data_IF_299367464017
#
_entry.id   IF_299367464017
#
_cell.length_a   1.000
_cell.length_b   1.000
_cell.length_c   1.000
_cell.angle_alpha   90.00
_cell.angle_beta   90.00
_cell.angle_gamma   90.00
#
_symmetry.space_group_name_H-M   'P 1'
#
loop_
_entity.id
_entity.type
_entity.pdbx_description
1 polymer ?
#
# COMPACT_ATOMS: atom_id res chain seq x y z
N UNK A 1 -18.48 -15.25 6.84
CA UNK A 1 -17.63 -13.60 7.97
C UNK A 1 -17.76 -12.23 7.13
N UNK A 2 -18.47 -11.58 7.76
CA UNK A 2 -18.84 -10.41 7.56
C UNK A 2 -17.31 -9.58 7.55
N UNK A 3 -16.21 -9.40 6.85
CA UNK A 3 -14.98 -8.56 7.45
C UNK A 3 -15.30 -6.90 7.34
N UNK A 4 -16.13 -6.15 8.92
CA UNK A 4 -15.51 -5.29 8.72
C UNK A 4 -14.08 -4.51 9.16
N UNK A 5 -13.34 -3.74 8.44
CA UNK A 5 -12.30 -3.41 8.30
C UNK A 5 -12.39 -2.61 9.69
N UNK A 6 -12.86 -1.64 9.95
CA UNK A 6 -13.15 -0.64 10.81
C UNK A 6 -12.74 -1.83 12.48
N UNK A 7 -13.57 -3.01 12.65
CA UNK A 7 -13.67 -3.81 13.50
C UNK A 7 -12.51 -4.77 13.65
N UNK A 8 -11.32 -5.01 12.61
CA UNK A 8 -10.48 -5.62 12.53
C UNK A 8 -9.21 -4.66 13.37
N UNK A 9 -9.18 -3.49 13.05
CA UNK A 9 -8.05 -2.30 12.81
C UNK A 9 -8.85 -2.20 14.88
N UNK A 10 -9.92 -2.48 15.32
CA UNK A 10 -10.43 -2.21 16.44
C UNK A 10 -9.48 -3.61 17.44
N UNK A 11 -9.53 -4.61 17.03
CA UNK A 11 -9.47 -5.54 17.66
C UNK A 11 -7.66 -6.02 17.67
N UNK A 12 -6.98 -5.52 16.35
CA UNK A 12 -5.69 -5.64 16.51
C UNK A 12 -5.22 -4.16 17.10
N UNK A 13 -5.88 -3.15 17.60
CA UNK A 13 -5.15 -1.90 18.86
C UNK A 13 -5.46 -2.61 19.87
N UNK A 14 -6.50 -3.68 20.08
CA UNK A 14 -6.84 -4.07 21.49
C UNK A 14 -5.49 -5.08 21.70
N UNK A 15 -5.48 -5.92 21.16
CA UNK A 15 -4.45 -6.74 20.81
C UNK A 15 -2.83 -6.44 21.13
N UNK A 16 -2.80 -5.05 21.07
CA UNK A 16 -1.15 -4.39 20.39
C UNK A 16 -1.69 -3.29 22.15
N UNK A 17 -2.32 -3.50 22.95
CA UNK A 17 -1.81 -3.01 24.30
C UNK A 17 -1.65 -3.85 25.31
N UNK A 18 -0.99 -3.51 26.28
CA UNK A 18 -0.39 -4.26 27.25
C UNK A 18 -1.28 -4.81 28.17
N UNK A 19 -0.78 -6.02 28.54
CA UNK A 19 -1.79 -7.09 29.57
C UNK A 19 -2.07 -6.68 30.80
N UNK A 20 -1.82 -5.44 31.18
CA UNK A 20 -2.17 -4.70 32.07
C UNK A 20 -2.64 -3.70 31.83
N UNK A 21 -3.16 -3.36 30.89
CA UNK A 21 -3.97 -1.95 31.16
C UNK A 21 -5.60 -2.55 30.03
N UNK A 22 -5.41 -4.13 29.58
CA UNK A 22 -6.68 -4.74 28.69
C UNK A 22 -7.44 -4.78 29.66
N UNK A 23 -9.04 -4.18 28.85
CA UNK A 23 -10.33 -4.54 29.44
C UNK A 23 -10.54 -5.57 28.91
N UNK A 24 -10.57 -6.67 29.41
CA UNK A 24 -11.49 -8.27 29.45
C UNK A 24 -12.33 -8.54 28.96
N UNK A 25 -12.78 -7.40 29.53
CA UNK A 25 -14.55 -7.32 28.79
C UNK A 25 -14.99 -7.03 27.71
N UNK A 26 -13.79 -6.30 27.43
CA UNK A 26 -14.54 -5.45 25.74
C UNK A 26 -13.20 -6.59 24.67
N UNK A 27 -12.67 -7.30 25.38
CA UNK A 27 -11.95 -8.94 24.72
C UNK A 27 -13.15 -9.90 24.66
N UNK A 28 -13.95 -10.36 24.97
CA UNK A 28 -14.91 -11.27 25.69
C UNK A 28 -16.09 -10.91 24.65
N UNK A 29 -16.61 -9.54 24.54
CA UNK A 29 -17.88 -8.65 23.98
C UNK A 29 -16.91 -8.89 22.23
N UNK A 30 -16.09 -8.77 22.14
CA UNK A 30 -15.24 -8.73 20.27
C UNK A 30 -15.27 -10.61 20.24
N UNK A 31 -14.84 -11.11 21.17
CA UNK A 31 -15.15 -12.77 20.73
C UNK A 31 -16.58 -13.18 20.51
N UNK A 32 -17.67 -12.76 21.63
CA UNK A 32 -19.17 -12.48 20.54
C UNK A 32 -19.40 -12.28 20.34
N UNK A 33 -18.36 -11.28 18.92
CA UNK A 33 -19.12 -10.49 17.75
C UNK A 33 -18.46 -11.57 16.80
N UNK A 34 -17.55 -11.98 17.09
CA UNK A 34 -16.72 -12.80 16.27
C UNK A 34 -17.38 -14.45 16.18
N UNK A 35 -17.55 -15.39 17.12
CA UNK A 35 -17.81 -16.44 17.48
C UNK A 35 -19.45 -16.80 17.29
N UNK A 36 -20.14 -15.54 17.33
CA UNK A 36 -21.54 -15.37 17.63
C UNK A 36 -22.19 -16.60 19.00
N UNK A 37 -21.35 -17.01 19.75
CA UNK A 37 -21.64 -18.03 20.42
C UNK A 37 -21.68 -17.46 22.15
N UNK A 38 -23.25 -17.58 21.93
CA UNK A 38 -23.41 -17.03 23.41
C UNK A 38 -23.39 -17.49 24.68
N UNK A 39 -23.09 -18.75 24.70
CA UNK A 39 -23.01 -19.63 26.33
C UNK A 39 -21.28 -19.53 26.06
N UNK A 40 -20.21 -19.22 25.47
CA UNK A 40 -19.34 -18.96 25.43
C UNK A 40 -19.07 -18.10 26.15
N UNK A 41 -19.59 -16.80 25.67
CA UNK A 41 -19.78 -15.36 26.08
C UNK A 41 -20.44 -15.68 27.73
N UNK A 42 -21.32 -15.98 27.54
CA UNK A 42 -21.76 -16.08 29.35
C UNK A 42 -20.58 -17.07 30.28
N UNK A 43 -19.74 -17.70 29.78
CA UNK A 43 -19.04 -18.60 31.00
C UNK A 43 -17.88 -17.47 30.90
N UNK A 44 -17.76 -16.64 29.97
CA UNK A 44 -16.14 -15.95 29.86
C UNK A 44 -16.71 -14.36 30.90
N UNK A 45 -17.54 -14.19 30.83
CA UNK A 45 -18.42 -12.73 31.53
C UNK A 45 -18.31 -13.34 32.74
N UNK A 46 -18.49 -14.12 33.60
CA UNK A 46 -18.43 -14.40 34.68
C UNK A 46 -16.80 -14.27 35.52
N UNK A 47 -15.69 -14.42 34.61
CA UNK A 47 -14.47 -14.70 35.13
C UNK A 47 -13.40 -13.95 33.85
N UNK A 48 -13.49 -12.91 33.37
CA UNK A 48 -13.10 -12.47 32.14
C UNK A 48 -11.29 -12.80 32.04
N UNK A 49 -10.97 -12.20 33.55
CA UNK A 49 -9.31 -12.12 33.70
C UNK A 49 -8.95 -12.99 33.57
N UNK A 50 -9.85 -14.07 34.62
CA UNK A 50 -9.31 -15.74 35.05
C UNK A 50 -9.20 -16.71 33.31
N UNK A 51 -9.64 -16.47 32.60
CA UNK A 51 -9.77 -16.77 30.82
C UNK A 51 -9.26 -15.82 30.16
N UNK A 52 -8.14 -14.80 30.41
CA UNK A 52 -7.23 -14.01 29.54
C UNK A 52 -6.75 -14.52 28.75
N UNK A 53 -6.05 -15.87 28.74
CA UNK A 53 -5.36 -16.84 27.95
C UNK A 53 -5.82 -17.24 26.50
N UNK A 54 -7.10 -17.67 27.20
CA UNK A 54 -8.19 -18.54 26.33
C UNK A 54 -8.71 -17.11 25.58
N UNK A 55 -9.02 -15.99 25.61
CA UNK A 55 -9.59 -14.75 24.97
C UNK A 55 -8.71 -14.51 24.47
N UNK A 56 -7.39 -14.00 24.74
CA UNK A 56 -6.09 -14.05 23.56
C UNK A 56 -5.59 -14.46 22.75
N UNK A 57 -5.95 -16.23 22.82
CA UNK A 57 -5.80 -17.00 21.89
C UNK A 57 -6.81 -16.77 21.06
N UNK A 58 -8.02 -16.82 21.07
CA UNK A 58 -8.94 -16.83 20.34
C UNK A 58 -8.92 -15.89 19.29
N UNK A 59 -8.90 -14.52 19.85
CA UNK A 59 -9.03 -13.10 19.28
C UNK A 59 -7.83 -13.36 18.25
N UNK A 60 -6.59 -13.89 18.69
CA UNK A 60 -5.81 -13.61 17.64
C UNK A 60 -5.60 -15.19 16.74
N UNK A 61 -6.14 -16.31 17.00
CA UNK A 61 -6.70 -16.61 16.07
C UNK A 61 -7.54 -15.66 14.85
N UNK A 62 -8.74 -15.51 15.15
CA UNK A 62 -9.36 -14.72 14.32
C UNK A 62 -8.62 -13.44 13.23
N UNK A 63 -8.22 -12.73 14.46
CA UNK A 63 -7.10 -12.16 13.87
C UNK A 63 -6.07 -12.34 12.71
N UNK A 64 -5.92 -13.43 13.03
CA UNK A 64 -4.75 -14.22 11.93
C UNK A 64 -5.56 -14.27 10.91
N UNK A 65 -6.74 -14.61 10.87
CA UNK A 65 -8.01 -15.28 9.43
C UNK A 65 -8.42 -14.14 8.77
N UNK A 66 -8.23 -12.99 9.61
CA UNK A 66 -8.70 -11.82 9.31
C UNK A 66 -8.06 -11.36 8.63
N UNK A 67 -6.39 -11.07 8.79
CA UNK A 67 -5.87 -10.77 8.37
C UNK A 67 -5.03 -11.22 6.78
N UNK A 68 -4.97 -12.28 6.98
CA UNK A 68 -4.83 -13.58 5.77
C UNK A 68 -5.34 -12.96 4.49
N UNK A 69 -7.00 -12.88 4.93
CA UNK A 69 -8.31 -12.66 3.95
C UNK A 69 -8.20 -11.41 3.66
N UNK A 70 -7.45 -10.31 4.24
CA UNK A 70 -7.33 -8.88 4.01
C UNK A 70 -5.76 -8.71 3.21
N UNK A 71 -4.97 -9.70 3.30
CA UNK A 71 -3.89 -9.51 2.81
C UNK A 71 -4.64 -10.15 1.06
N UNK A 72 -4.87 -11.24 1.04
CA UNK A 72 -5.61 -11.79 -0.02
C UNK A 72 -6.47 -10.98 -1.07
N UNK A 73 -7.54 -10.55 -0.85
CA UNK A 73 -8.24 -9.63 -1.08
C UNK A 73 -7.21 -8.58 -1.77
N UNK A 74 -6.68 -7.60 -0.92
CA UNK A 74 -5.81 -6.72 -1.16
C UNK A 74 -4.95 -7.23 -3.15
N UNK A 75 -4.14 -8.30 -2.56
CA UNK A 75 -3.78 -8.94 -3.70
C UNK A 75 -4.07 -9.46 -4.99
N UNK A 76 -5.52 -9.84 -4.58
CA UNK A 76 -6.54 -9.54 -5.97
C UNK A 76 -6.46 -8.60 -6.50
N UNK A 77 -7.00 -7.57 -5.72
CA UNK A 77 -7.36 -6.44 -6.12
C UNK A 77 -5.87 -5.68 -7.21
N UNK A 78 -5.09 -6.17 -6.46
CA UNK A 78 -3.93 -5.26 -7.11
C UNK A 78 -3.40 -6.15 -8.45
N UNK A 79 -3.69 -7.44 -8.66
CA UNK A 79 -3.78 -7.98 -9.49
C UNK A 79 -4.48 -7.64 -10.76
N UNK A 80 -5.58 -7.26 -10.26
CA UNK A 80 -6.32 -7.27 -11.24
C UNK A 80 -5.92 -5.68 -12.32
N UNK A 81 -5.54 -4.56 -11.11
CA UNK A 81 -5.03 -3.57 -11.75
C UNK A 81 -3.76 -3.77 -12.84
N UNK A 82 -2.76 -4.77 -12.40
CA UNK A 82 -2.17 -5.27 -13.11
C UNK A 82 -2.11 -5.88 -14.41
N UNK A 83 -3.70 -6.62 -14.35
CA UNK A 83 -3.70 -7.06 -15.31
C UNK A 83 -4.52 -5.98 -16.68
N UNK A 84 -4.76 -5.22 -16.42
CA UNK A 84 -5.25 -3.79 -16.63
C UNK A 84 -4.29 -3.61 -17.46
N UNK A 85 -3.25 -2.95 -16.92
CA UNK A 85 -1.53 -2.11 -16.74
C UNK A 85 -1.51 -3.13 -18.24
N UNK A 86 -0.89 -4.55 -18.05
CA UNK A 86 -0.65 -5.18 -18.98
C UNK A 86 -1.51 -5.28 -20.59
N UNK A 87 -2.82 -5.55 -20.56
CA UNK A 87 -3.47 -5.28 -21.13
C UNK A 87 -3.42 -4.00 -22.11
N UNK A 88 -3.07 -2.83 -21.23
CA UNK A 88 -2.84 -1.44 -21.98
C UNK A 88 -1.71 -1.41 -22.67
N UNK A 89 -0.76 -1.54 -21.95
CA UNK A 89 0.72 -1.43 -21.72
C UNK A 89 1.34 -2.09 -22.60
N UNK A 90 1.25 -3.45 -22.15
CA UNK A 90 2.15 -4.51 -22.66
C UNK A 90 1.51 -5.04 -23.86
N UNK A 91 0.14 -4.88 -23.99
CA UNK A 91 -0.55 -5.27 -25.56
C UNK A 91 0.19 -7.06 -25.95
N UNK A 92 -0.44 -7.90 -25.44
CA UNK A 92 0.14 -9.37 -25.23
C UNK A 92 0.17 -9.44 -26.89
N UNK A 93 -0.84 -8.87 -27.71
CA UNK A 93 -0.82 -10.02 -29.13
C UNK A 93 0.41 -9.86 -29.79
N UNK A 94 1.19 -8.40 -29.82
CA UNK A 94 2.38 -8.33 -30.60
C UNK A 94 3.40 -8.96 -29.76
N UNK A 95 3.03 -10.15 -29.11
CA UNK A 95 4.48 -11.40 -29.47
C UNK A 95 4.30 -11.68 -30.87
N UNK A 96 5.66 -11.41 -31.12
CA UNK A 96 6.14 -12.04 -32.78
C UNK A 96 6.17 -13.35 -32.57
N UNK A 97 5.27 -13.97 -33.12
CA UNK A 97 4.96 -15.59 -33.59
C UNK A 97 6.56 -16.38 -33.24
N UNK A 98 7.03 -16.40 -32.25
CA UNK A 98 8.45 -17.30 -32.13
C UNK A 98 8.42 -18.67 -33.23
N UNK A 99 9.18 -17.86 -34.52
CA UNK A 99 10.50 -18.58 -35.48
C UNK A 99 10.35 -19.94 -35.05
N UNK A 100 9.30 -20.43 -35.76
CA UNK A 100 9.34 -21.91 -35.58
C UNK A 100 8.12 -22.26 -36.78
N UNK A 101 8.34 -21.47 -38.05
CA UNK A 101 7.65 -21.93 -39.49
C UNK A 101 8.44 -21.12 -40.65
N UNK A 102 10.03 -21.64 -40.50
CA UNK A 102 10.46 -21.33 -42.58
C UNK A 102 11.49 -22.40 -42.38
N UNK A 103 11.06 -23.83 -42.25
CA UNK A 103 12.08 -24.21 -43.82
C UNK A 103 13.08 -23.70 -44.01
N UNK A 104 14.53 -24.43 -44.21
CA UNK A 104 15.66 -24.18 -44.49
C UNK A 104 16.14 -23.05 -46.33
N UNK A 105 16.72 -22.36 -45.86
CA UNK A 105 17.47 -21.90 -46.87
C UNK A 105 18.90 -21.57 -46.15
N UNK A 106 19.87 -21.57 -46.39
CA UNK A 106 21.26 -21.29 -47.33
C UNK A 106 22.15 -20.29 -45.66
N UNK A 107 23.20 -20.91 -45.23
CA UNK A 107 24.22 -19.84 -44.49
C UNK A 107 25.09 -19.09 -45.93
N UNK A 108 25.38 -18.09 -45.24
CA UNK A 108 26.14 -17.16 -45.32
C UNK A 108 25.93 -15.64 -47.09
N UNK A 109 25.53 -14.94 -46.58
CA UNK A 109 25.53 -13.30 -47.03
C UNK A 109 25.37 -12.82 -46.15
N UNK A 110 26.59 -12.28 -45.54
CA UNK A 110 27.38 -10.86 -44.81
C UNK A 110 26.68 -9.55 -45.32
N UNK A 111 25.72 -9.17 -45.19
CA UNK A 111 25.54 -7.31 -46.04
C UNK A 111 25.13 -6.35 -44.49
N UNK A 112 25.84 -5.09 -44.37
CA UNK A 112 25.42 -4.60 -43.46
C UNK A 112 24.60 -3.56 -44.18
N UNK A 113 23.47 -3.35 -44.30
CA UNK A 113 22.20 -2.31 -45.10
C UNK A 113 21.32 -2.15 -44.11
N UNK A 114 21.63 -1.97 -42.97
CA UNK A 114 20.63 -0.77 -42.22
C UNK A 114 20.30 -0.04 -42.74
N UNK A 115 19.07 -0.12 -43.98
CA UNK A 115 18.82 1.13 -44.83
C UNK A 115 18.02 2.26 -44.29
N UNK A 116 18.46 3.42 -44.30
CA UNK A 116 17.90 4.50 -44.03
C UNK A 116 16.29 4.63 -43.81
N UNK A 117 15.73 3.96 -45.18
CA UNK A 117 14.08 3.81 -45.39
C UNK A 117 13.68 3.33 -43.92
N UNK A 118 14.36 2.57 -43.32
CA UNK A 118 13.70 2.14 -41.81
C UNK A 118 13.79 3.17 -40.56
N UNK A 119 14.42 4.19 -40.85
CA UNK A 119 14.77 5.43 -39.90
C UNK A 119 13.47 6.11 -39.57
N UNK A 120 12.55 6.28 -40.50
CA UNK A 120 10.88 6.89 -40.20
C UNK A 120 9.98 5.58 -39.43
N UNK A 121 10.49 4.72 -38.94
CA UNK A 121 9.38 4.23 -37.99
C UNK A 121 8.79 4.94 -36.97
N UNK A 122 7.69 5.50 -37.21
CA UNK A 122 7.72 6.73 -36.68
C UNK A 122 7.23 6.08 -34.88
N UNK A 123 8.18 6.01 -33.83
CA UNK A 123 8.80 5.90 -32.69
C UNK A 123 7.46 6.33 -31.74
N UNK A 124 6.64 7.23 -32.34
CA UNK A 124 5.67 8.00 -31.23
C UNK A 124 6.04 9.10 -30.68
N UNK A 125 7.43 9.30 -30.78
CA UNK A 125 8.12 10.49 -30.42
C UNK A 125 7.21 12.12 -31.14
N UNK A 126 7.62 13.09 -29.61
CA UNK A 126 7.06 14.32 -30.52
C UNK A 126 7.88 14.84 -31.52
N UNK A 127 7.52 16.01 -32.13
CA UNK A 127 8.03 16.01 -33.18
C UNK A 127 8.89 17.46 -32.98
N UNK A 128 8.85 17.54 -31.78
CA UNK A 128 9.96 18.68 -31.04
C UNK A 128 10.87 17.72 -30.15
N UNK A 129 10.81 16.60 -30.35
CA UNK A 129 11.77 16.10 -29.32
C UNK A 129 13.24 16.13 -29.40
N UNK A 130 13.96 16.19 -30.55
CA UNK A 130 15.33 16.65 -30.58
C UNK A 130 16.15 17.90 -30.24
N UNK A 131 14.62 18.95 -30.03
CA UNK A 131 14.65 20.03 -29.37
C UNK A 131 15.06 20.41 -28.21
N UNK A 132 14.28 19.10 -27.25
CA UNK A 132 14.09 19.69 -25.70
C UNK A 132 14.94 20.01 -25.13
N UNK A 133 15.60 19.86 -23.63
CA UNK A 133 16.61 19.66 -22.95
C UNK A 133 16.24 18.16 -23.09
N UNK A 134 18.27 17.51 -22.44
CA UNK A 134 18.22 16.29 -22.24
C UNK A 134 17.62 15.64 -21.26
N UNK A 135 17.28 16.17 -19.81
CA UNK A 135 16.42 15.59 -18.91
C UNK A 135 14.68 15.53 -18.87
N UNK A 136 14.52 16.00 -20.04
CA UNK A 136 13.01 15.98 -20.29
C UNK A 136 13.11 14.61 -21.54
N UNK A 137 14.07 14.58 -22.57
CA UNK A 137 14.47 14.00 -23.62
C UNK A 137 14.60 12.07 -22.74
N UNK A 138 15.07 12.45 -22.02
CA UNK A 138 15.43 11.43 -20.67
C UNK A 138 14.34 10.45 -20.29
N UNK A 139 13.41 10.96 -20.45
CA UNK A 139 12.15 10.25 -19.24
C UNK A 139 11.50 9.75 -20.44
N UNK A 140 11.30 10.27 -21.95
CA UNK A 140 10.81 9.33 -22.75
C UNK A 140 11.94 7.41 -22.69
N UNK A 141 13.12 8.00 -22.77
CA UNK A 141 13.73 6.89 -23.30
C UNK A 141 13.56 5.72 -21.46
N UNK A 142 13.58 6.71 -20.22
CA UNK A 142 13.45 5.93 -19.15
C UNK A 142 11.86 5.11 -19.50
N UNK A 143 10.81 5.79 -19.89
CA UNK A 143 9.76 5.64 -19.88
C UNK A 143 9.30 3.68 -20.73
N UNK A 144 10.84 3.89 -21.81
CA UNK A 144 10.98 2.05 -22.46
C UNK A 144 11.34 1.65 -21.14
N UNK A 145 12.88 2.00 -20.58
CA UNK A 145 13.15 0.73 -19.83
C UNK A 145 11.97 0.50 -18.85
N UNK A 146 10.61 1.41 -18.50
CA UNK A 146 10.05 1.15 -17.48
C UNK A 146 9.43 0.34 -18.10
N UNK A 147 8.59 0.42 -18.86
CA UNK A 147 7.92 -1.35 -19.48
C UNK A 147 8.46 -2.08 -20.07
N UNK A 148 9.61 -1.93 -20.45
CA UNK A 148 10.56 -3.22 -20.76
C UNK A 148 10.93 -4.34 -19.11
N UNK A 149 11.31 -3.43 -17.58
CA UNK A 149 10.95 -3.93 -16.72
C UNK A 149 9.27 -4.30 -16.29
N UNK A 150 8.84 -3.71 -16.54
CA UNK A 150 7.30 -3.93 -16.09
C UNK A 150 6.82 -5.65 -16.78
N UNK A 151 7.15 -5.84 -18.37
CA UNK A 151 7.24 -6.90 -18.82
C UNK A 151 7.61 -8.13 -18.52
N UNK A 152 9.36 -8.19 -17.48
CA UNK A 152 9.93 -9.00 -16.79
C UNK A 152 9.20 -9.43 -15.89
N UNK A 153 9.09 -8.48 -15.14
CA UNK A 153 7.96 -8.43 -13.63
C UNK A 153 6.68 -9.24 -13.65
N UNK A 154 6.01 -9.04 -14.58
CA UNK A 154 4.76 -9.77 -15.40
C UNK A 154 5.00 -11.29 -15.46
N UNK A 155 6.44 -11.28 -16.37
CA UNK A 155 6.35 -12.73 -16.49
C UNK A 155 6.93 -13.33 -15.43
N UNK A 156 7.99 -12.91 -15.02
CA UNK A 156 8.40 -13.34 -13.50
C UNK A 156 7.01 -13.98 -12.40
N UNK A 157 5.73 -13.52 -12.71
CA UNK A 157 4.62 -13.60 -11.75
C UNK A 157 4.08 -14.58 -11.98
N UNK A 158 3.92 -14.63 -13.76
CA UNK A 158 3.52 -15.91 -14.23
C UNK A 158 4.23 -17.39 -14.00
N UNK A 159 5.49 -17.10 -13.94
CA UNK A 159 6.42 -18.52 -13.83
C UNK A 159 6.37 -18.86 -12.65
N UNK A 160 5.87 -17.77 -11.43
CA UNK A 160 6.02 -18.53 -10.36
C UNK A 160 4.91 -19.50 -9.54
N UNK A 161 5.57 -20.62 -9.19
CA UNK A 161 4.77 -21.92 -9.13
C UNK A 161 4.68 -21.64 -7.40
N UNK A 162 2.91 -21.52 -7.01
CA UNK A 162 2.70 -21.55 -5.86
C UNK A 162 2.40 -22.74 -5.45
N UNK A 163 2.44 -24.09 -5.75
CA UNK A 163 1.47 -24.84 -5.38
C UNK A 163 2.36 -25.60 -3.62
N UNK A 164 3.48 -24.84 -3.83
CA UNK A 164 4.33 -25.15 -2.49
C UNK A 164 4.70 -24.43 -1.63
N UNK A 165 4.44 -23.39 -1.55
CA UNK A 165 4.01 -22.16 -0.79
C UNK A 165 3.22 -22.22 0.58
N UNK A 166 3.78 -21.81 1.44
CA UNK A 166 2.60 -21.86 2.72
C UNK A 166 2.39 -20.69 2.31
N UNK A 167 2.38 -19.55 1.81
CA UNK A 167 2.09 -17.90 1.28
C UNK A 167 2.33 -17.84 0.45
N UNK A 168 1.28 -18.01 -0.72
CA UNK A 168 1.34 -17.50 -1.97
C UNK A 168 1.16 -16.43 -2.23
N UNK A 169 0.15 -15.39 -1.86
CA UNK A 169 0.12 -14.14 -1.76
C UNK A 169 1.12 -13.22 -1.73
N UNK A 170 2.01 -13.65 -0.29
CA UNK A 170 3.06 -12.85 0.26
C UNK A 170 4.32 -12.80 -0.95
N UNK A 171 4.61 -13.73 -2.00
CA UNK A 171 5.30 -13.90 -3.16
C UNK A 171 4.82 -12.88 -4.34
N UNK A 172 3.90 -12.72 -4.16
CA UNK A 172 2.98 -12.10 -5.47
C UNK A 172 3.21 -10.45 -5.54
N UNK A 173 2.59 -10.07 -3.92
CA UNK A 173 2.79 -9.00 -3.51
C UNK A 173 3.94 -8.14 -3.98
N UNK A 174 5.31 -8.32 -3.72
CA UNK A 174 6.25 -7.44 -4.12
C UNK A 174 6.36 -7.08 -5.63
N UNK A 175 5.88 -8.03 -6.55
CA UNK A 175 5.94 -7.73 -7.95
C UNK A 175 4.83 -7.19 -8.34
N UNK A 176 3.30 -7.25 -7.79
CA UNK A 176 2.44 -6.32 -8.10
C UNK A 176 2.85 -4.93 -7.69
N UNK A 177 3.27 -4.60 -6.69
CA UNK A 177 3.67 -3.44 -6.05
C UNK A 177 4.42 -2.81 -6.88
N UNK A 178 5.16 -3.10 -7.42
CA UNK A 178 6.28 -2.60 -8.39
C UNK A 178 5.82 -2.42 -9.52
N UNK A 179 5.55 -2.89 -10.31
CA UNK A 179 4.49 -2.40 -11.09
C UNK A 179 3.69 -1.17 -11.58
N UNK A 180 2.49 -1.88 -10.42
CA UNK A 180 1.78 -0.56 -10.16
C UNK A 180 2.68 0.90 -9.97
N UNK A 181 3.78 0.68 -9.32
CA UNK A 181 4.98 1.98 -8.67
C UNK A 181 5.49 2.15 -10.21
N UNK A 182 5.85 1.43 -10.89
CA UNK A 182 6.30 1.81 -12.64
C UNK A 182 5.40 2.12 -13.33
N UNK A 183 3.92 1.80 -13.51
CA UNK A 183 3.10 2.16 -14.56
C UNK A 183 3.15 4.03 -13.83
N UNK A 184 3.00 4.17 -12.35
CA UNK A 184 2.71 5.67 -11.77
C UNK A 184 3.45 6.51 -12.27
N UNK A 185 4.66 6.02 -12.33
CA UNK A 185 6.19 6.44 -12.50
C UNK A 185 5.81 6.97 -14.31
N UNK A 186 5.91 6.14 -15.20
CA UNK A 186 5.41 5.87 -16.65
C UNK A 186 4.14 7.14 -16.86
N UNK A 187 3.53 7.35 -16.36
CA UNK A 187 2.24 8.08 -16.87
C UNK A 187 2.51 9.53 -16.29
N UNK A 188 3.46 9.40 -15.26
CA UNK A 188 4.24 10.85 -14.65
C UNK A 188 4.99 11.40 -15.50
N UNK A 189 5.89 11.01 -15.80
CA UNK A 189 7.27 11.29 -16.96
C UNK A 189 6.34 11.27 -18.55
N UNK A 190 5.40 10.65 -18.68
CA UNK A 190 4.40 10.64 -19.75
C UNK A 190 3.84 12.17 -19.68
N UNK A 191 3.14 12.48 -18.45
CA UNK A 191 2.52 13.89 -18.49
C UNK A 191 3.60 15.14 -18.38
N UNK A 192 4.89 15.10 -17.82
CA UNK A 192 6.00 15.71 -17.95
C UNK A 192 6.23 16.10 -19.57
N UNK A 193 7.04 14.94 -19.88
CA UNK A 193 6.95 14.88 -21.05
C UNK A 193 6.06 15.47 -22.68
N UNK A 194 4.67 15.52 -22.27
CA UNK A 194 3.71 16.07 -23.30
C UNK A 194 3.65 17.22 -23.21
N UNK A 195 3.74 17.96 -21.53
CA UNK A 195 3.12 19.00 -21.44
C UNK A 195 4.22 20.27 -21.35
N UNK A 196 5.46 19.60 -21.70
CA UNK A 196 6.49 20.38 -21.47
C UNK A 196 6.96 21.53 -22.38
N UNK A 197 6.88 22.87 -22.41
CA UNK A 197 7.13 23.91 -23.25
C UNK A 197 8.54 24.84 -23.16
N UNK A 198 9.05 24.44 -24.55
CA UNK A 198 10.44 25.45 -24.36
C UNK A 198 10.55 26.63 -24.13
N UNK A 199 11.45 27.33 -23.18
CA UNK A 199 11.05 28.21 -22.33
C UNK A 199 10.42 28.49 -21.78
N UNK A 200 9.54 27.60 -20.97
CA UNK A 200 9.25 27.35 -19.51
C UNK A 200 10.28 27.14 -18.31
N UNK A 201 10.72 28.21 -18.02
CA UNK A 201 12.05 27.81 -17.69
C UNK A 201 11.96 27.07 -15.81
N UNK A 202 12.88 25.46 -16.01
CA UNK A 202 12.49 24.92 -14.71
C UNK A 202 12.16 25.35 -13.50
N UNK A 203 11.68 25.37 -12.40
CA UNK A 203 11.24 25.91 -11.27
C UNK A 203 10.33 24.56 -10.31
N UNK A 204 10.61 23.64 -10.32
CA UNK A 204 10.53 22.80 -9.61
C UNK A 204 11.33 21.54 -9.25
N UNK A 205 12.54 21.52 -8.97
CA UNK A 205 13.56 20.57 -7.92
C UNK A 205 12.87 20.35 -6.59
N UNK A 206 11.62 19.19 -6.35
CA UNK A 206 11.55 18.98 -4.56
C UNK A 206 12.84 17.83 -4.95
N UNK A 207 13.77 17.73 -3.95
CA UNK A 207 14.47 16.42 -3.19
C UNK A 207 13.71 16.50 -2.38
N UNK A 208 13.53 15.73 -1.63
CA UNK A 208 13.26 15.54 -0.16
C UNK A 208 14.52 14.83 0.27
N UNK A 209 15.32 16.05 1.45
CA UNK A 209 15.83 15.27 1.88
C UNK A 209 15.65 15.31 3.71
N UNK A 210 15.67 14.74 4.70
CA UNK A 210 15.08 14.99 5.81
C UNK A 210 15.29 15.91 7.01
N UNK A 211 14.49 16.24 7.35
CA UNK A 211 14.44 16.81 9.16
C UNK A 211 14.37 15.75 9.86
N UNK A 212 15.64 15.50 10.63
CA UNK A 212 15.56 15.51 12.13
C UNK A 212 16.40 16.43 12.73
N UNK A 213 15.10 17.10 13.52
CA UNK A 213 15.75 17.61 15.21
C UNK A 213 14.26 17.93 15.99
N UNK A 214 14.04 16.98 16.77
CA UNK A 214 13.50 17.53 18.56
C UNK A 214 14.74 18.71 18.63
N UNK A 215 14.55 19.35 19.71
CA UNK A 215 13.97 18.86 21.10
C UNK A 215 13.00 20.10 21.86
N UNK A 216 12.25 19.03 22.70
CA UNK A 216 11.88 20.06 23.69
C UNK A 216 12.58 21.26 24.39
N UNK A 217 11.69 22.44 24.78
CA UNK A 217 11.60 23.08 26.10
C UNK A 217 12.09 24.60 26.16
N UNK A 218 10.85 25.40 26.35
CA UNK A 218 11.21 25.79 27.88
C UNK A 218 9.50 26.86 27.64
N UNK A 219 9.15 26.91 29.21
CA UNK A 219 7.76 27.71 29.23
C UNK A 219 7.91 29.46 29.41
N UNK A 220 7.01 30.04 29.32
CA UNK A 220 6.56 30.82 30.53
C UNK A 220 5.81 31.69 29.99
N UNK A 221 4.81 32.59 30.01
CA UNK A 221 3.74 33.22 31.56
C UNK A 221 2.57 33.70 30.64
N UNK A 222 1.34 32.90 31.62
CA UNK A 222 0.47 34.09 31.63
C UNK A 222 -0.65 33.69 33.13
N UNK A 223 -0.15 34.45 34.11
CA UNK A 223 -0.62 34.58 35.05
C UNK A 223 -2.60 35.58 35.46
N UNK A 224 -2.88 35.09 36.39
CA UNK A 224 -4.43 35.41 36.20
C UNK A 224 -4.77 36.89 36.94
N UNK A 225 -6.26 36.87 36.91
CA UNK A 225 -6.71 38.59 37.41
C UNK A 225 -7.94 38.07 38.35
N UNK A 226 -7.66 38.17 39.94
CA UNK A 226 -9.28 38.35 41.12
C UNK A 226 -10.00 39.62 40.95
N UNK A 227 -10.57 39.93 41.29
CA UNK A 227 -11.65 39.07 42.31
C UNK A 227 -12.85 40.15 42.30
N UNK A 228 -14.30 39.96 43.17
CA UNK A 228 -15.12 40.38 44.16
C UNK A 228 -15.74 39.26 44.17
N UNK A 229 -16.54 38.71 45.24
CA UNK A 229 -16.60 38.77 46.80
C UNK A 229 -17.93 39.31 47.01
N UNK A 230 -18.80 38.59 47.84
CA UNK A 230 -20.19 37.95 48.47
C UNK A 230 -20.19 37.10 48.76
N UNK A 231 -20.06 36.14 50.13
CA UNK A 231 -20.57 37.09 51.70
C UNK A 231 -22.18 35.78 52.00
N UNK A 232 -21.73 34.83 52.65
CA UNK A 232 -22.76 34.32 53.77
C UNK A 232 -23.96 33.43 53.62
N UNK A 233 -24.33 32.13 53.82
CA UNK A 233 -24.13 31.77 55.63
C UNK A 233 -24.42 30.62 55.79
N UNK A 234 -23.88 29.86 57.21
CA UNK A 234 -23.75 28.78 57.51
C UNK A 234 -25.21 28.07 57.68
N UNK A 235 -25.73 26.80 58.38
CA UNK A 235 -26.02 26.03 59.07
C UNK A 235 -25.35 24.58 59.29
N UNK A 236 -25.13 24.31 60.20
CA UNK A 236 -24.43 23.26 60.97
C UNK A 236 -25.78 22.68 61.80
N UNK A 237 -26.51 21.38 61.45
CA UNK A 237 -27.29 20.97 62.65
C UNK A 237 -26.85 19.30 62.57
N UNK A 238 -26.27 18.85 63.81
CA UNK A 238 -25.83 17.58 64.47
C UNK A 238 -27.13 17.06 65.00
N UNK A 239 -27.40 15.53 64.75
CA UNK A 239 -27.72 14.74 66.30
C UNK A 239 -28.23 13.15 65.56
N UNK A 240 -27.85 12.39 65.67
CA UNK A 240 -27.33 11.69 66.97
C UNK A 240 -27.76 10.76 67.60
N UNK A 241 -27.57 9.58 68.05
CA UNK A 241 -28.00 8.34 68.31
C UNK A 241 -29.28 7.94 68.27
N UNK A 242 -29.98 6.57 68.48
CA UNK A 242 -29.33 5.52 69.48
C UNK A 242 -30.09 4.08 68.49
#
# INVERSE_FOLDING_TARGET
MNQDNTFTNTLQAWMNTPDSEKNWDAGALMLLQLSGNRIMYHNISVNPKGKAEFIKGQLQKYLNFRLQKLTHDEVEAMQARVDEIVKSVIKPDLAIPSVVASELVDNNSVSPKKSAEYADFKSGKRADHDSLPEEVQALYVENLDIVHRMRELHLKLRTLSLDNTTCPDSERYPFLKEIITLDKKRVSNWDIYDHYIIGSSSSTSVNPEPDVVNPSDEAEKSKPKKAKATAKRTTKKTAKKE
#
